data_IF_466706458605
#
_entry.id   IF_466706458605
#
_cell.length_a   1.000
_cell.length_b   1.000
_cell.length_c   1.000
_cell.angle_alpha   90.00
_cell.angle_beta   90.00
_cell.angle_gamma   90.00
#
_symmetry.space_group_name_H-M   'P 1'
#
loop_
_entity.id
_entity.type
_entity.pdbx_description
1 polymer ?
#
# COMPACT_ATOMS: atom_id res chain seq x y z
N UNK A 1 -2.53 9.82 -30.71
CA UNK A 1 -2.72 9.23 -28.56
C UNK A 1 -3.97 8.59 -28.87
N UNK A 2 -4.43 7.56 -28.47
CA UNK A 2 -5.12 7.09 -28.13
C UNK A 2 -5.67 6.91 -26.94
N UNK A 3 -6.81 8.02 -26.33
CA UNK A 3 -7.55 7.77 -24.66
C UNK A 3 -8.46 7.01 -24.69
N UNK A 4 -8.34 5.94 -24.11
CA UNK A 4 -8.62 4.80 -23.38
C UNK A 4 -9.85 4.96 -22.22
N UNK A 5 -10.82 4.61 -21.75
CA UNK A 5 -11.26 5.11 -20.68
C UNK A 5 -11.77 3.26 -20.14
N UNK A 6 -10.76 3.17 -18.54
CA UNK A 6 -10.76 2.21 -17.65
C UNK A 6 -11.70 2.70 -16.15
N UNK A 7 -12.37 1.36 -15.76
CA UNK A 7 -12.61 1.08 -14.74
C UNK A 7 -11.99 1.71 -13.32
N UNK A 8 -11.67 2.33 -12.74
CA UNK A 8 -10.93 2.54 -11.61
C UNK A 8 -10.50 1.64 -10.68
N UNK A 9 -11.92 0.81 -10.15
CA UNK A 9 -11.76 -0.61 -9.62
C UNK A 9 -11.34 -1.37 -10.39
N UNK A 10 -10.71 -1.79 -11.37
CA UNK A 10 -10.05 -2.52 -12.84
C UNK A 10 -8.82 -2.29 -12.06
N UNK A 11 -8.41 -0.81 -12.32
CA UNK A 11 -6.94 0.00 -12.03
C UNK A 11 -6.27 -1.01 -10.99
N UNK A 12 -7.10 -0.60 -9.64
CA UNK A 12 -6.63 -0.85 -8.58
C UNK A 12 -6.43 -2.32 -8.31
N UNK A 13 -7.65 -3.21 -9.16
CA UNK A 13 -7.31 -4.62 -9.07
C UNK A 13 -5.90 -5.24 -9.42
N UNK A 14 -5.38 -4.97 -10.60
CA UNK A 14 -4.97 -5.07 -11.16
C UNK A 14 -3.06 -4.34 -10.62
N UNK A 15 -3.23 -3.45 -9.64
CA UNK A 15 -2.29 -3.11 -9.03
C UNK A 15 -1.95 -4.21 -7.96
N UNK A 16 -3.15 -4.49 -7.08
CA UNK A 16 -3.09 -5.29 -5.97
C UNK A 16 -2.76 -6.68 -6.37
N UNK A 17 -3.25 -6.83 -7.83
CA UNK A 17 -2.26 -8.77 -8.19
C UNK A 17 -1.08 -8.41 -8.26
N UNK A 18 -0.25 -7.04 -9.30
CA UNK A 18 0.83 -6.76 -9.61
C UNK A 18 1.76 -6.76 -8.63
N UNK A 19 1.43 -6.45 -7.12
CA UNK A 19 1.97 -6.10 -6.08
C UNK A 19 2.17 -7.59 -5.29
N UNK A 20 1.33 -8.49 -5.54
CA UNK A 20 0.90 -9.74 -4.73
C UNK A 20 1.89 -10.43 -5.71
N UNK A 21 1.49 -10.76 -6.66
CA UNK A 21 3.12 -11.85 -7.73
C UNK A 21 4.68 -11.45 -6.91
N UNK A 22 4.76 -9.83 -7.21
CA UNK A 22 6.04 -9.47 -6.64
C UNK A 22 6.44 -9.82 -4.90
N UNK A 23 5.15 -9.63 -4.46
CA UNK A 23 5.23 -10.23 -3.18
C UNK A 23 5.79 -11.70 -2.90
N UNK A 24 4.97 -12.53 -3.34
CA UNK A 24 4.90 -13.90 -3.48
C UNK A 24 6.40 -14.39 -4.23
N UNK A 25 6.56 -14.24 -5.48
CA UNK A 25 8.12 -13.97 -5.68
C UNK A 25 9.62 -13.50 -5.14
N UNK A 26 8.94 -12.87 -4.13
CA UNK A 26 10.07 -12.40 -3.09
C UNK A 26 10.83 -11.35 -3.53
N UNK A 27 10.20 -10.52 -4.87
CA UNK A 27 10.35 -9.25 -5.58
C UNK A 27 10.69 -7.76 -4.71
N UNK A 28 10.69 -6.83 -5.04
CA UNK A 28 11.73 -5.63 -4.83
C UNK A 28 9.83 -5.05 -3.89
N UNK A 29 10.18 -4.69 -2.56
CA UNK A 29 9.00 -4.76 -1.24
C UNK A 29 8.34 -3.47 -1.45
N UNK A 30 9.78 -2.27 -1.92
CA UNK A 30 9.36 -0.68 -2.23
C UNK A 30 7.79 -0.67 -3.43
N UNK A 31 8.52 -2.01 -4.47
CA UNK A 31 7.71 -1.72 -5.33
C UNK A 31 6.12 -2.03 -4.82
N UNK A 32 6.15 -3.41 -4.15
CA UNK A 32 4.55 -4.04 -3.53
C UNK A 32 4.31 -2.82 -2.49
N UNK A 33 4.95 -2.32 -1.85
CA UNK A 33 4.26 -0.70 -1.23
C UNK A 33 3.86 0.12 -2.07
N UNK A 34 4.27 0.37 -2.85
CA UNK A 34 3.95 1.84 -3.61
C UNK A 34 2.86 1.21 -4.63
N UNK A 35 2.35 -0.12 -5.25
CA UNK A 35 1.41 -0.42 -5.86
C UNK A 35 0.28 -0.78 -5.51
N UNK A 36 0.86 -1.10 -3.70
CA UNK A 36 -0.58 -1.70 -2.66
C UNK A 36 -0.98 0.05 -2.58
N UNK A 37 -0.26 0.47 -2.45
CA UNK A 37 -0.85 2.28 -1.76
C UNK A 37 -1.50 2.65 -3.34
N UNK A 38 -0.94 2.62 -3.94
CA UNK A 38 -1.74 3.56 -5.33
C UNK A 38 -3.45 2.80 -5.09
N UNK A 39 -2.97 1.25 -5.24
CA UNK A 39 -4.23 0.30 -5.07
C UNK A 39 -5.73 0.77 -3.98
N UNK A 40 -5.25 1.33 -2.90
CA UNK A 40 -5.87 1.79 -1.54
C UNK A 40 -6.33 3.01 -2.14
N UNK A 41 -5.63 4.05 -2.14
CA UNK A 41 -6.13 5.46 -2.49
C UNK A 41 -7.04 5.54 -3.36
N UNK A 42 -6.98 4.59 -4.69
CA UNK A 42 -8.08 4.67 -5.37
C UNK A 42 -9.03 4.27 -5.16
N UNK A 43 -9.24 2.90 -4.31
CA UNK A 43 -10.39 2.09 -3.86
C UNK A 43 -11.01 3.09 -2.74
N UNK A 44 -10.38 3.53 -1.86
CA UNK A 44 -10.80 4.90 -0.90
C UNK A 44 -11.19 5.89 -1.35
N UNK A 45 -11.12 6.36 -2.05
CA UNK A 45 -11.93 7.33 -2.97
C UNK A 45 -12.92 6.74 -3.86
N UNK A 46 -13.44 5.74 -4.08
CA UNK A 46 -14.55 4.78 -4.60
C UNK A 46 -15.61 4.33 -3.44
N UNK A 47 -14.92 3.91 -2.46
CA UNK A 47 -15.66 3.95 -0.50
C UNK A 47 -16.33 5.29 -0.56
N UNK A 48 -15.23 6.34 -0.58
CA UNK A 48 -15.97 7.55 -0.55
C UNK A 48 -17.10 7.89 -0.31
N UNK A 49 -17.13 7.95 -2.38
CA UNK A 49 -18.48 8.15 -2.79
C UNK A 49 -19.72 7.65 -2.58
N UNK A 50 -19.38 6.58 -1.86
CA UNK A 50 -20.54 5.67 -1.43
C UNK A 50 -21.25 5.80 -0.11
N UNK A 51 -20.43 6.39 0.90
CA UNK A 51 -20.80 6.32 2.35
C UNK A 51 -19.40 6.72 3.19
N UNK A 52 -19.77 7.40 4.22
CA UNK A 52 -18.82 8.62 5.05
C UNK A 52 -17.80 6.97 5.25
N UNK A 53 -16.52 7.48 5.20
CA UNK A 53 -15.39 7.19 5.72
C UNK A 53 -14.53 8.48 5.49
N UNK A 54 -13.90 9.02 6.38
CA UNK A 54 -12.72 10.27 5.69
C UNK A 54 -11.40 9.33 5.37
N UNK A 55 -11.52 9.37 3.85
CA UNK A 55 -10.28 8.60 3.17
C UNK A 55 -9.28 9.35 2.83
N UNK A 56 -8.58 10.06 3.48
CA UNK A 56 -7.27 11.31 2.82
C UNK A 56 -5.89 11.28 3.80
N UNK A 57 -6.49 11.02 5.24
CA UNK A 57 -5.38 11.39 6.18
C UNK A 57 -4.93 9.96 7.48
N UNK A 58 -5.57 9.04 6.81
CA UNK A 58 -5.39 7.53 7.71
C UNK A 58 -4.13 7.13 6.91
N UNK A 59 -4.34 6.86 6.07
CA UNK A 59 -3.00 5.73 5.26
C UNK A 59 -1.23 6.63 5.26
N UNK A 60 -1.69 7.53 4.09
CA UNK A 60 -0.65 8.58 4.24
C UNK A 60 -0.12 8.89 5.98
N UNK A 61 -1.08 9.03 6.88
CA UNK A 61 -0.71 8.92 7.88
C UNK A 61 -0.05 8.43 9.11
N UNK A 62 -0.61 6.98 8.57
CA UNK A 62 0.44 5.46 9.25
C UNK A 62 1.80 5.96 8.24
N UNK A 63 2.09 6.24 7.37
CA UNK A 63 3.15 6.09 6.40
C UNK A 63 4.16 7.76 7.29
N UNK A 64 3.20 8.45 7.49
CA UNK A 64 3.91 10.24 8.17
C UNK A 64 4.27 10.16 9.25
N UNK A 65 3.55 9.07 10.54
CA UNK A 65 3.88 9.33 11.92
C UNK A 65 5.30 8.40 11.79
N UNK A 66 5.25 6.95 11.14
CA UNK A 66 6.05 6.66 10.55
C UNK A 66 7.46 7.31 9.69
N UNK A 67 7.49 8.27 9.51
CA UNK A 67 8.12 9.23 8.91
C UNK A 67 8.61 10.05 10.03
N UNK A 68 8.11 10.08 11.00
CA UNK A 68 8.82 10.44 12.55
C UNK A 68 10.21 9.83 12.54
N UNK A 69 11.38 10.71 12.73
CA UNK A 69 12.14 10.15 12.58
C UNK A 69 12.67 9.74 14.32
N UNK A 70 13.25 8.48 14.42
CA UNK A 70 14.38 8.33 15.89
C UNK A 70 15.05 9.47 15.98
N UNK A 71 15.12 10.62 16.48
CA UNK A 71 15.94 11.77 15.93
C UNK A 71 17.42 11.46 16.48
N UNK A 72 17.63 10.54 17.21
CA UNK A 72 19.10 10.61 17.54
C UNK A 72 20.08 9.58 16.70
N UNK A 73 19.74 8.59 15.96
CA UNK A 73 20.51 7.64 15.15
C UNK A 73 20.32 7.74 13.56
N UNK A 74 19.94 9.15 13.23
CA UNK A 74 19.91 9.81 11.92
C UNK A 74 20.12 11.15 11.44
N UNK A 75 20.90 12.23 12.15
CA UNK A 75 21.41 13.05 12.05
C UNK A 75 22.80 12.20 11.57
N UNK A 76 23.45 11.41 11.94
CA UNK A 76 24.71 10.87 11.82
C UNK A 76 24.84 10.37 10.72
N UNK A 77 24.01 9.45 10.27
CA UNK A 77 23.99 8.93 8.79
C UNK A 77 23.82 10.32 7.69
N UNK A 78 22.86 11.22 7.64
CA UNK A 78 22.38 11.56 7.36
C UNK A 78 23.21 12.16 6.80
N UNK A 79 24.54 13.35 7.44
CA UNK A 79 25.56 13.94 7.52
C UNK A 79 26.61 12.73 6.89
N UNK A 80 26.27 11.72 7.09
CA UNK A 80 27.44 10.96 6.00
C UNK A 80 27.22 10.90 4.86
N UNK A 81 25.91 11.52 4.30
CA UNK A 81 25.95 11.37 2.92
C UNK A 81 25.63 12.48 2.28
N UNK A 82 25.44 14.08 3.15
CA UNK A 82 25.37 15.19 2.81
C UNK A 82 24.16 15.38 2.52
N UNK A 83 22.86 14.80 3.14
CA UNK A 83 21.40 14.61 3.20
C UNK A 83 21.06 15.21 4.36
N UNK A 84 19.87 15.86 4.31
CA UNK A 84 18.89 16.32 5.34
C UNK A 84 18.59 14.98 6.06
N UNK A 85 18.14 14.44 7.36
CA UNK A 85 17.32 14.00 8.27
C UNK A 85 15.96 13.53 7.58
N UNK A 86 15.43 14.06 7.33
CA UNK A 86 13.98 14.32 6.40
C UNK A 86 14.18 13.75 5.06
N UNK A 87 15.16 13.33 4.56
CA UNK A 87 15.41 12.20 2.84
C UNK A 87 15.14 11.06 3.11
N UNK A 88 14.97 10.56 4.58
CA UNK A 88 15.18 9.22 4.83
C UNK A 88 14.02 8.54 5.54
N UNK A 89 13.45 7.35 5.10
CA UNK A 89 12.61 6.66 5.44
C UNK A 89 12.93 5.24 6.36
N UNK A 90 12.15 5.34 7.78
CA UNK A 90 12.53 4.02 8.54
C UNK A 90 11.48 3.61 8.75
N UNK A 91 10.71 2.02 8.03
CA UNK A 91 10.02 0.92 7.74
C UNK A 91 10.89 -0.25 7.85
N UNK A 92 9.91 -1.28 8.00
CA UNK A 92 10.44 -2.36 7.67
C UNK A 92 9.43 -3.02 6.31
N UNK A 93 10.34 -3.58 5.49
CA UNK A 93 9.30 -3.00 4.17
C UNK A 93 8.81 -4.28 4.13
N UNK A 94 8.82 -5.22 4.65
CA UNK A 94 8.08 -6.64 4.61
C UNK A 94 6.55 -6.54 5.56
N UNK A 95 6.83 -5.51 6.72
CA UNK A 95 5.87 -5.70 7.28
C UNK A 95 4.83 -4.63 7.12
N UNK A 96 5.32 -3.50 5.84
CA UNK A 96 4.52 -2.31 5.54
C UNK A 96 4.14 -2.81 4.11
N UNK A 97 4.72 -4.19 3.31
CA UNK A 97 3.89 -4.77 2.28
C UNK A 97 2.76 -4.98 2.96
N UNK A 98 3.09 -6.16 3.86
CA UNK A 98 1.66 -7.19 4.46
C UNK A 98 1.01 -5.75 4.69
N UNK A 99 0.98 -5.33 5.31
CA UNK A 99 -0.08 -3.92 5.94
C UNK A 99 -0.69 -3.16 5.09
N UNK A 100 -0.38 -3.01 3.55
CA UNK A 100 -0.47 -2.36 2.74
C UNK A 100 -1.69 -2.80 1.82
N UNK A 101 -1.32 -4.12 1.34
CA UNK A 101 -1.58 -4.94 0.89
C UNK A 101 -3.35 -5.42 1.50
N UNK A 102 -2.34 -5.92 3.35
CA UNK A 102 -4.02 -6.10 3.64
C UNK A 102 -5.30 -4.59 3.54
N UNK A 103 -5.03 -3.95 3.48
CA UNK A 103 -5.86 -2.81 3.21
C UNK A 103 -6.37 -2.85 1.78
N UNK A 104 -5.72 -2.52 1.06
CA UNK A 104 -5.77 -2.32 -0.13
C UNK A 104 -7.20 -3.64 -0.85
N UNK A 105 -6.63 -4.77 -0.18
CA UNK A 105 -7.81 -6.21 -0.40
C UNK A 105 -8.69 -6.07 0.18
N UNK A 106 -8.31 -5.38 1.08
CA UNK A 106 -10.08 -5.15 2.59
C UNK A 106 -11.11 -4.09 1.77
N UNK A 107 -10.78 -3.26 1.26
CA UNK A 107 -11.10 -2.00 0.32
C UNK A 107 -11.83 -2.62 -0.87
N UNK A 108 -10.95 -3.40 -1.72
CA UNK A 108 -11.40 -4.18 -2.88
C UNK A 108 -12.66 -5.41 -2.37
N UNK A 109 -12.42 -6.23 -1.38
CA UNK A 109 -13.42 -6.60 -0.87
C UNK A 109 -14.64 -6.21 -0.74
N UNK A 110 -14.42 -4.61 -0.12
CA UNK A 110 -15.77 -3.86 0.45
C UNK A 110 -16.53 -3.46 -0.86
N UNK A 111 -15.97 -2.83 -2.17
CA UNK A 111 -16.63 -2.77 -3.54
C UNK A 111 -16.82 -3.95 -4.34
N UNK A 112 -16.23 -5.23 -4.24
CA UNK A 112 -16.57 -6.45 -5.33
C UNK A 112 -17.42 -7.43 -5.03
N UNK A 113 -17.61 -7.53 -3.62
CA UNK A 113 -18.20 -8.11 -2.87
C UNK A 113 -17.11 -9.90 -2.81
N UNK A 114 -16.24 -9.83 -3.72
CA UNK A 114 -15.10 -10.88 -4.14
C UNK A 114 -14.29 -10.82 -4.26
N UNK A 115 -13.19 -11.74 -4.01
CA UNK A 115 -11.56 -11.53 -4.11
C UNK A 115 -11.16 -12.48 -5.33
N UNK A 116 -9.39 -12.44 -5.44
CA UNK A 116 -9.12 -13.04 -6.66
C UNK A 116 -8.57 -14.58 -5.58
N UNK A 117 -7.66 -15.24 -6.65
CA UNK A 117 -7.11 -16.19 -5.85
C UNK A 117 -5.74 -15.67 -5.12
N UNK A 118 -5.09 -15.28 -5.58
CA UNK A 118 -3.87 -14.33 -5.18
C UNK A 118 -4.30 -13.38 -3.92
N UNK A 119 -5.26 -12.71 -3.76
CA UNK A 119 -6.00 -12.28 -2.87
C UNK A 119 -6.43 -12.92 -1.57
N UNK A 120 -6.93 -14.14 -1.79
CA UNK A 120 -7.54 -14.90 -0.83
C UNK A 120 -6.28 -16.21 -0.26
N UNK A 121 -5.35 -16.18 -1.25
CA UNK A 121 -3.97 -16.99 -0.66
C UNK A 121 -3.33 -15.94 0.19
N UNK A 122 -3.60 -14.74 -0.17
CA UNK A 122 -2.55 -13.67 1.16
C UNK A 122 -3.44 -14.13 2.42
N UNK A 123 -4.17 -13.35 2.28
CA UNK A 123 -5.69 -13.48 3.64
C UNK A 123 -5.07 -14.49 4.32
N UNK A 124 -4.85 -15.59 3.32
CA UNK A 124 -4.62 -17.24 4.57
C UNK A 124 -3.35 -17.35 4.39
N UNK A 125 -2.20 -16.99 4.18
CA UNK A 125 -1.24 -17.58 4.37
C UNK A 125 -1.14 -15.78 5.42
N UNK A 126 -1.35 -15.22 5.24
CA UNK A 126 -0.29 -13.82 5.73
C UNK A 126 -1.20 -12.92 6.84
N UNK A 127 -2.13 -13.47 7.24
CA UNK A 127 -3.56 -12.77 7.53
C UNK A 127 -4.06 -13.96 8.21
N UNK A 128 -4.02 -15.15 8.55
CA UNK A 128 -5.08 -15.79 9.04
C UNK A 128 -6.49 -15.86 8.68
N UNK A 129 -7.21 -14.90 7.25
CA UNK A 129 -8.26 -14.80 7.43
C UNK A 129 -9.05 -16.04 6.35
N UNK A 130 -9.98 -16.77 6.41
CA UNK A 130 -10.29 -17.26 5.25
C UNK A 130 -11.50 -16.89 4.80
#
# INVERSE_FOLDING_TARGET
MNIGSYPKKEIACQQIETALRLFFQKGDLFSVITLAGAAEEILGHLLQKGGKRRGLFASFRAVREMLRPARQNLAEKASQLGEGPEAFVHLDPRQEAVFLLGRAIDDYQALSGTLSEAMLRFNRELRGKS
#
